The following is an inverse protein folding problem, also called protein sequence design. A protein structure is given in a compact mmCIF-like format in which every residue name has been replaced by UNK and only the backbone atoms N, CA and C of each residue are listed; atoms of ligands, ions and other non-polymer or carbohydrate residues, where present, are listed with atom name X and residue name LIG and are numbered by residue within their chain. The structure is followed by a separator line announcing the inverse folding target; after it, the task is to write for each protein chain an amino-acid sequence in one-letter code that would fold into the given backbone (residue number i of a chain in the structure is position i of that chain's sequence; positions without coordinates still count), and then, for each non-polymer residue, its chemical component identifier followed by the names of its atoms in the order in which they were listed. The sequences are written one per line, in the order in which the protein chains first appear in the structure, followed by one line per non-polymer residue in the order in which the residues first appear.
data_IF_559576329388
#
_entry.id   IF_559576329388
#
_cell.length_a   1.000
_cell.length_b   1.000
_cell.length_c   1.000
_cell.angle_alpha   90.00
_cell.angle_beta   90.00
_cell.angle_gamma   90.00
#
_symmetry.space_group_name_H-M   'P 1'
#
loop_
_entity.id
_entity.type
_entity.pdbx_description
1 polymer ?
#
# COMPACT_ATOMS: atom_id res chain seq x y z
N UNK A 1 -16.93 -8.69 -12.68
CA UNK A 1 -16.87 -7.75 -11.94
C UNK A 1 -16.50 -6.27 -12.11
N UNK A 2 -17.11 -5.37 -11.70
CA UNK A 2 -16.74 -3.74 -11.39
C UNK A 2 -16.06 -3.51 -10.55
N UNK A 3 -14.39 -3.32 -10.76
CA UNK A 3 -13.91 -2.97 -9.50
C UNK A 3 -12.93 -1.41 -10.33
N UNK A 4 -12.67 -0.62 -8.79
CA UNK A 4 -11.80 -0.28 -9.12
C UNK A 4 -10.01 0.29 -8.27
N UNK A 5 -9.01 0.31 -8.74
CA UNK A 5 -7.81 0.47 -7.44
C UNK A 5 -7.69 1.60 -7.25
N UNK A 6 -8.21 2.51 -6.72
CA UNK A 6 -7.47 3.90 -5.95
C UNK A 6 -6.10 3.80 -5.09
N UNK A 7 -5.00 4.74 -5.85
CA UNK A 7 -3.48 4.44 -5.34
C UNK A 7 -3.14 5.45 -4.92
N UNK A 8 -2.35 5.57 -4.11
CA UNK A 8 -1.32 7.07 -3.29
C UNK A 8 0.07 6.67 -4.15
N UNK A 9 0.86 7.29 -4.84
CA UNK A 9 2.19 6.39 -5.00
C UNK A 9 3.24 7.73 -5.48
N UNK A 10 4.19 8.05 -4.83
CA UNK A 10 5.55 9.07 -4.88
C UNK A 10 6.61 8.63 -6.24
N UNK A 11 6.83 7.30 -5.95
CA UNK A 11 8.33 6.44 -6.26
C UNK A 11 8.34 5.32 -7.75
N UNK A 12 6.52 5.20 -7.78
CA UNK A 12 5.98 4.69 -9.00
C UNK A 12 5.75 2.70 -8.46
N UNK A 13 6.45 2.37 -7.16
CA UNK A 13 6.11 1.13 -6.75
C UNK A 13 4.92 1.10 -6.49
N UNK A 14 4.05 1.36 -5.66
CA UNK A 14 2.61 1.58 -5.60
C UNK A 14 1.74 1.77 -6.62
N UNK A 15 1.79 2.47 -7.60
CA UNK A 15 1.38 2.62 -8.97
C UNK A 15 1.45 1.62 -10.01
N UNK A 16 2.32 0.60 -9.60
CA UNK A 16 2.89 -0.77 -10.81
C UNK A 16 1.91 -1.58 -10.19
N UNK A 17 1.98 -2.05 -8.36
CA UNK A 17 0.80 -2.60 -7.99
C UNK A 17 -0.53 -2.10 -8.75
N UNK A 18 -0.85 -1.16 -8.19
CA UNK A 18 -2.30 -0.76 -8.71
C UNK A 18 -2.36 -1.43 -9.99
N UNK A 19 -1.95 -0.73 -10.97
CA UNK A 19 -1.68 -0.81 -12.08
C UNK A 19 -1.90 -3.14 -12.75
N UNK A 20 -1.35 -3.39 -11.83
CA UNK A 20 -1.48 -5.04 -12.53
C UNK A 20 -2.62 -5.66 -11.68
N UNK A 21 -3.25 -5.26 -10.26
CA UNK A 21 -4.34 -5.40 -9.49
C UNK A 21 -5.41 -5.14 -10.30
N UNK A 22 -5.63 -4.10 -10.63
CA UNK A 22 -6.55 -3.22 -11.87
C UNK A 22 -6.75 -4.09 -13.08
N UNK A 23 -5.44 -4.55 -13.76
CA UNK A 23 -5.24 -5.50 -15.32
C UNK A 23 -6.31 -6.97 -14.46
N UNK A 24 -5.66 -7.71 -13.29
CA UNK A 24 -6.41 -9.07 -13.10
C UNK A 24 -7.29 -9.05 -12.40
N UNK A 25 -7.88 -7.71 -12.37
CA UNK A 25 -9.78 -7.78 -11.96
C UNK A 25 -10.57 -7.02 -13.20
N UNK A 26 -9.67 -6.73 -14.20
CA UNK A 26 -10.67 -6.30 -15.33
C UNK A 26 -10.87 -4.62 -14.96
N UNK A 27 -10.54 -4.17 -14.11
CA UNK A 27 -11.02 -2.69 -13.66
C UNK A 27 -10.13 -1.40 -14.30
N UNK A 28 -9.98 -0.42 -13.62
CA UNK A 28 -9.03 0.97 -13.64
C UNK A 28 -8.29 1.52 -12.18
N UNK A 29 -6.92 1.77 -12.88
CA UNK A 29 -6.32 2.06 -11.75
C UNK A 29 -6.78 3.92 -11.63
N UNK A 30 -6.54 4.49 -10.51
CA UNK A 30 -7.10 5.98 -10.58
C UNK A 30 -5.93 6.47 -9.13
N UNK A 31 -5.42 7.02 -9.90
CA UNK A 31 -4.32 7.91 -8.56
C UNK A 31 -5.48 9.12 -7.41
N UNK A 32 -4.60 8.35 -5.97
CA UNK A 32 -5.63 9.09 -5.46
C UNK A 32 -6.11 10.99 -5.65
N UNK A 33 -4.96 11.66 -6.25
CA UNK A 33 -5.31 12.73 -6.68
C UNK A 33 -6.28 13.14 -7.13
N UNK A 34 -7.15 12.59 -8.26
CA UNK A 34 -7.56 12.29 -9.05
C UNK A 34 -9.50 11.32 -8.74
N UNK A 35 -9.79 11.72 -7.27
CA UNK A 35 -10.73 9.73 -6.96
C UNK A 35 -11.61 10.87 -6.35
N UNK A 36 -11.60 11.66 -6.13
CA UNK A 36 -12.86 12.42 -5.39
C UNK A 36 -14.09 12.52 -6.34
N UNK A 37 -14.38 12.21 -7.61
CA UNK A 37 -15.11 11.88 -8.27
C UNK A 37 -15.61 10.61 -8.39
N UNK A 38 -15.14 9.57 -7.55
CA UNK A 38 -15.16 8.01 -7.80
C UNK A 38 -16.56 7.63 -6.85
N UNK A 39 -17.61 7.32 -6.96
CA UNK A 39 -18.81 6.57 -5.96
C UNK A 39 -18.07 5.45 -6.09
N UNK A 40 -17.76 4.96 -4.68
CA UNK A 40 -17.02 3.72 -4.43
C UNK A 40 -18.73 2.63 -4.52
N UNK A 41 -19.55 3.02 -4.25
CA UNK A 41 -21.26 2.31 -4.35
C UNK A 41 -21.45 1.87 -5.60
N UNK A 42 -21.06 2.53 -6.56
CA UNK A 42 -20.93 2.06 -8.37
C UNK A 42 -19.93 0.57 -8.72
N UNK A 43 -19.06 0.30 -6.96
CA UNK A 43 -18.36 -0.98 -7.34
C UNK A 43 -18.64 -2.20 -6.63
N UNK A 44 -18.29 -3.15 -7.28
CA UNK A 44 -18.60 -4.34 -6.76
C UNK A 44 -17.82 -4.45 -5.62
N UNK A 45 -16.40 -3.95 -5.69
CA UNK A 45 -14.93 -3.64 -4.43
C UNK A 45 -14.49 -3.42 -4.93
N UNK A 46 -13.94 -2.45 -3.67
CA UNK A 46 -13.03 -0.97 -4.08
C UNK A 46 -11.44 -1.38 -3.62
N UNK A 47 -10.38 -1.34 -4.17
CA UNK A 47 -9.09 -1.81 -3.51
C UNK A 47 -8.28 -0.49 -3.57
N UNK A 48 -7.74 0.08 -2.27
CA UNK A 48 -6.65 1.34 -1.72
C UNK A 48 -5.21 0.47 -2.10
N UNK A 49 -4.53 1.50 -2.42
CA UNK A 49 -3.24 1.00 -2.37
C UNK A 49 -2.20 2.54 -2.02
N UNK A 50 -1.49 2.36 -0.65
CA UNK A 50 -0.86 3.21 0.00
C UNK A 50 0.52 2.92 -0.19
N UNK A 51 1.53 3.91 -0.28
CA UNK A 51 2.98 3.52 0.46
C UNK A 51 3.16 4.12 2.10
N UNK A 52 4.11 3.05 2.58
CA UNK A 52 4.17 3.16 4.40
C UNK A 52 5.28 4.53 4.06
N UNK A 53 4.88 5.80 5.17
CA UNK A 53 6.15 6.76 4.62
C UNK A 53 5.97 7.61 6.42
N UNK A 54 6.71 7.55 7.17
CA UNK A 54 7.41 8.53 8.30
C UNK A 54 6.06 8.31 9.02
N UNK A 55 5.58 7.09 9.56
CA UNK A 55 4.34 7.33 10.51
C UNK A 55 2.74 6.89 9.99
N UNK A 56 2.79 6.95 8.85
CA UNK A 56 1.68 6.22 7.95
C UNK A 56 1.23 6.04 6.51
N UNK A 57 0.15 5.03 6.24
CA UNK A 57 -0.58 5.02 5.08
C UNK A 57 -0.73 5.94 4.36
N UNK A 58 -0.20 6.45 3.42
CA UNK A 58 -0.38 7.95 2.73
C UNK A 58 -1.67 7.65 1.75
N UNK A 59 -2.94 8.39 2.07
CA UNK A 59 -3.35 8.18 1.18
C UNK A 59 -5.33 8.01 2.37
N UNK A 60 -4.59 7.36 3.23
CA UNK A 60 -6.18 6.44 4.09
C UNK A 60 -6.87 7.61 4.57
N UNK A 61 -6.72 8.62 4.36
CA UNK A 61 -8.07 9.65 4.57
C UNK A 61 -9.19 9.86 3.58
N UNK A 62 -8.77 9.39 2.17
CA UNK A 62 -9.70 8.90 0.80
C UNK A 62 -10.26 7.46 1.23
N UNK A 63 -9.59 6.46 1.52
CA UNK A 63 -10.17 5.21 2.12
C UNK A 63 -11.53 5.85 2.99
N UNK A 64 -10.95 6.43 4.25
CA UNK A 64 -12.14 6.71 5.28
C UNK A 64 -12.84 7.32 4.94
N UNK A 65 -12.84 8.29 3.42
CA UNK A 65 -14.08 8.84 3.88
C UNK A 65 -15.21 8.40 2.54
N UNK A 66 -14.53 7.58 1.54
CA UNK A 66 -15.60 6.47 0.60
C UNK A 66 -15.74 5.56 1.61
N UNK A 67 -15.32 4.88 2.46
CA UNK A 67 -15.90 3.62 3.38
C UNK A 67 -17.27 4.13 4.47
N UNK A 68 -17.16 5.79 4.73
CA UNK A 68 -18.06 6.45 5.44
C UNK A 68 -19.24 7.06 4.59
N UNK A 69 -19.30 6.94 3.56
CA UNK A 69 -20.00 7.48 2.22
C UNK A 69 -20.69 6.04 1.62
N UNK A 70 -20.10 4.53 2.01
CA UNK A 70 -20.47 3.61 1.03
C UNK A 70 -20.47 2.49 2.11
N UNK A 71 -20.87 2.04 3.03
CA UNK A 71 -20.28 1.27 4.08
C UNK A 71 -20.88 -0.10 3.71
N UNK A 72 -21.97 -0.36 2.67
CA UNK A 72 -22.26 -1.72 2.15
C UNK A 72 -21.28 -1.74 0.48
N UNK A 73 -20.13 -1.48 0.38
CA UNK A 73 -19.15 -0.94 -0.27
C UNK A 73 -18.14 -2.31 0.34
N UNK A 74 -17.79 -3.61 -0.13
CA UNK A 74 -16.31 -4.03 0.25
C UNK A 74 -15.11 -2.95 -0.11
N UNK A 75 -14.14 -3.04 0.67
CA UNK A 75 -13.09 -2.55 0.70
C UNK A 75 -12.02 -3.59 1.04
N UNK A 76 -10.72 -3.24 0.21
CA UNK A 76 -9.48 -4.21 0.47
C UNK A 76 -8.24 -3.48 0.36
N UNK A 77 -7.66 -3.24 1.23
CA UNK A 77 -6.28 -2.66 1.30
C UNK A 77 -4.84 -3.18 1.45
N UNK A 78 -4.01 -2.02 0.61
CA UNK A 78 -2.53 -2.99 0.42
C UNK A 78 -1.40 -1.68 0.89
N UNK A 79 -0.54 -1.80 1.61
CA UNK A 79 0.43 -1.20 1.74
C UNK A 79 1.40 -1.71 1.29
N UNK A 80 2.45 -0.69 0.31
CA UNK A 80 3.96 -0.91 -0.13
C UNK A 80 5.20 -0.41 0.85
N UNK A 81 5.88 -1.03 1.20
CA UNK A 81 7.16 -0.65 2.20
C UNK A 81 8.44 -1.36 1.06
N UNK A 82 9.77 -0.79 2.01
CA UNK A 82 10.84 -0.91 1.35
C UNK A 82 11.15 -2.63 1.87
N UNK A 83 10.95 -2.88 2.87
CA UNK A 83 11.01 -3.86 4.36
C UNK A 83 10.97 -5.26 3.06
N UNK A 84 12.42 -6.30 3.40
CA UNK A 84 12.48 -7.15 2.86
C UNK A 84 10.81 -8.11 3.98
N UNK A 85 10.21 -9.11 3.05
CA UNK A 85 8.93 -10.10 3.70
C UNK A 85 9.43 -10.59 4.81
N UNK A 86 10.63 -11.13 4.82
CA UNK A 86 11.72 -12.18 5.47
C UNK A 86 11.61 -11.56 6.92
N UNK A 87 11.42 -10.00 6.91
CA UNK A 87 11.78 -9.27 7.96
C UNK A 87 10.53 -9.04 8.86
N UNK A 88 9.36 -10.17 8.78
CA UNK A 88 7.57 -10.35 9.55
C UNK A 88 8.18 -9.78 10.46
N UNK A 89 8.76 -9.60 11.74
CA UNK A 89 8.47 -8.91 12.73
C UNK A 89 8.70 -7.49 12.43
N UNK A 90 9.24 -6.96 11.66
CA UNK A 90 9.19 -5.55 11.38
C UNK A 90 8.10 -4.76 10.12
N UNK A 91 8.20 -5.77 9.61
CA UNK A 91 6.77 -5.53 9.04
C UNK A 91 5.10 -5.58 9.80
N UNK A 92 4.94 -6.74 10.44
CA UNK A 92 3.97 -6.75 11.26
C UNK A 92 3.83 -5.63 12.25
N UNK A 93 4.97 -5.48 12.89
CA UNK A 93 5.05 -4.25 13.62
C UNK A 93 4.83 -2.71 13.19
N UNK A 94 5.14 -2.65 11.53
CA UNK A 94 4.75 -1.13 10.54
C UNK A 94 3.25 -1.67 10.32
N UNK A 95 2.91 -2.64 9.93
CA UNK A 95 1.50 -3.08 9.90
C UNK A 95 0.83 -2.59 11.46
N UNK A 96 1.11 -2.76 12.40
CA UNK A 96 0.55 -2.86 13.79
C UNK A 96 0.15 -1.39 14.14
N UNK A 97 1.55 -0.27 13.96
CA UNK A 97 1.74 0.73 14.08
C UNK A 97 0.66 1.93 13.71
N UNK A 98 0.51 1.22 12.24
CA UNK A 98 0.48 2.25 11.31
C UNK A 98 -1.88 2.39 10.60
N UNK A 99 -1.62 0.74 11.52
CA UNK A 99 -3.59 0.75 11.39
C UNK A 99 -4.09 0.30 11.69
N UNK A 100 -3.52 0.78 13.22
CA UNK A 100 -4.88 0.96 14.62
C UNK A 100 -5.54 2.29 14.16
N UNK A 101 -6.30 2.42 12.94
CA UNK A 101 -7.41 3.14 13.07
C UNK A 101 -8.68 2.51 12.77
N UNK A 102 -9.57 3.44 13.55
CA UNK A 102 -10.56 2.96 13.13
C UNK A 102 -11.52 2.82 12.11
N UNK A 103 -10.85 4.13 11.12
CA UNK A 103 -11.17 3.85 9.36
C UNK A 103 -10.58 2.65 9.21
N UNK A 104 -9.88 1.89 9.62
CA UNK A 104 -9.51 0.65 8.57
C UNK A 104 -10.21 -0.59 9.55
N UNK A 105 -10.99 -0.38 10.39
CA UNK A 105 -11.73 -1.89 10.98
C UNK A 105 -12.38 -2.46 10.09
N UNK A 106 -12.42 -4.01 9.93
CA UNK A 106 -12.71 -4.71 8.95
C UNK A 106 -12.70 -4.91 7.75
N UNK A 107 -11.54 -3.74 7.24
CA UNK A 107 -10.53 -3.84 6.17
C UNK A 107 -10.14 -4.88 5.97
N UNK A 108 -9.79 -6.22 5.23
CA UNK A 108 -8.54 -6.72 4.63
C UNK A 108 -7.35 -5.78 4.25
N UNK A 109 -6.09 -6.37 4.85
CA UNK A 109 -5.06 -5.41 4.66
C UNK A 109 -3.68 -6.50 4.24
N UNK A 110 -3.00 -5.97 3.07
CA UNK A 110 -2.39 -6.58 2.30
C UNK A 110 -0.40 -6.01 2.91
N UNK A 111 0.86 -6.60 2.81
CA UNK A 111 2.19 -5.71 2.80
C UNK A 111 2.43 -6.43 1.29
N UNK A 112 3.03 -5.22 0.49
CA UNK A 112 3.35 -5.73 -0.96
C UNK A 112 4.81 -5.27 -0.54
N UNK A 113 6.15 -5.68 -0.96
CA UNK A 113 7.59 -5.40 -0.62
C UNK A 113 7.43 -4.62 -2.44
N UNK A 114 7.92 -3.20 -2.17
CA UNK A 114 8.13 -2.35 -3.30
C UNK A 114 9.52 -2.31 -3.10
N UNK A 115 9.96 -1.03 -3.73
CA UNK A 115 11.26 -0.62 -3.85
C UNK A 115 12.27 0.68 -2.96
N UNK A 116 12.88 0.83 -3.40
CA UNK A 116 13.67 2.50 -2.93
C UNK A 116 14.38 3.27 -4.06
N UNK A 117 14.00 4.27 -3.98
CA UNK A 117 14.37 5.28 -5.62
C UNK A 117 14.28 6.73 -4.61
N UNK A 118 15.75 7.08 -4.09
CA UNK A 118 15.76 8.55 -3.45
C UNK A 118 15.89 9.31 -4.49
N UNK A 119 16.06 9.19 -6.14
CA UNK A 119 16.17 10.17 -6.90
C UNK A 119 14.22 10.46 -7.33
N UNK A 120 13.65 10.07 -7.17
CA UNK A 120 12.66 10.11 -7.64
C UNK A 120 11.69 10.85 -5.97
N UNK A 121 12.39 10.47 -4.71
CA UNK A 121 11.50 11.17 -3.87
C UNK A 121 11.48 12.35 -4.45
N UNK A 122 10.45 13.05 -3.30
CA UNK A 122 10.39 14.77 -3.03
C UNK A 122 11.60 15.18 -2.24
N UNK A 123 11.44 16.48 -2.48
CA UNK A 123 12.95 17.09 -1.67
C UNK A 123 12.45 17.28 -0.48
N UNK A 124 11.38 16.91 0.50
CA UNK A 124 10.84 16.95 1.53
C UNK A 124 11.33 15.42 2.43
N UNK A 125 11.18 14.23 1.69
CA UNK A 125 11.69 13.06 1.85
C UNK A 125 12.67 12.71 0.92
N UNK A 126 13.74 13.04 0.47
CA UNK A 126 15.23 13.26 0.34
C UNK A 126 15.57 13.43 1.44
N UNK A 127 15.35 14.78 2.18
CA UNK A 127 15.94 15.54 3.32
C UNK A 127 15.64 14.41 4.64
N UNK A 128 14.20 13.68 4.61
CA UNK A 128 13.93 12.85 5.81
C UNK A 128 14.96 11.32 5.50
N UNK A 129 14.94 10.92 4.29
CA UNK A 129 15.88 9.66 3.88
C UNK A 129 17.47 10.29 4.35
N UNK A 130 18.33 11.46 4.23
CA UNK A 130 19.20 11.64 4.77
C UNK A 130 19.70 11.42 6.05
N UNK A 131 18.49 12.25 7.04
CA UNK A 131 18.49 11.94 8.41
C UNK A 131 18.40 10.56 8.60
N UNK A 132 17.75 9.81 8.37
CA UNK A 132 17.40 7.99 8.47
C UNK A 132 18.68 7.49 8.55
N UNK A 133 19.42 7.44 7.24
CA UNK A 133 20.63 7.29 6.77
C UNK A 133 21.50 7.26 8.04
N UNK A 134 21.82 8.66 8.39
CA UNK A 134 22.75 9.22 9.24
C UNK A 134 22.17 8.48 10.24
N UNK A 135 20.95 8.59 11.08
CA UNK A 135 20.63 7.69 11.85
C UNK A 135 21.10 5.64 12.19
N UNK A 136 21.17 5.40 11.02
CA UNK A 136 21.02 3.96 10.80
C UNK A 136 22.36 3.71 10.76
N UNK A 137 23.61 4.50 10.27
CA UNK A 137 24.95 4.86 10.14
C UNK A 137 25.51 4.70 11.47
N UNK A 138 24.94 5.55 12.57
CA UNK A 138 25.07 5.21 13.75
C UNK A 138 25.07 3.82 14.34
N UNK A 139 23.73 3.27 14.25
CA UNK A 139 23.29 2.29 14.57
C UNK A 139 23.64 0.91 14.22
N UNK A 140 24.56 1.16 12.86
CA UNK A 140 25.17 -0.23 11.94
C UNK A 140 26.08 -0.76 12.86
N UNK A 141 27.13 -0.15 13.94
CA UNK A 141 28.30 -0.34 14.98
C UNK A 141 27.58 -1.51 15.51
N UNK A 142 26.00 -1.57 16.05
CA UNK A 142 26.13 -2.74 17.47
C UNK A 142 24.37 -3.21 16.23
N UNK A 143 24.15 -2.74 15.49
CA UNK A 143 22.83 -3.64 14.63
C UNK A 143 22.91 -4.10 12.91
N UNK A 144 22.79 -5.41 13.08
CA UNK A 144 23.72 -5.91 11.47
C UNK A 144 22.71 -5.66 10.34
N UNK A 145 20.80 -5.25 10.96
CA UNK A 145 19.79 -4.67 10.37
C UNK A 145 19.53 -3.94 9.68
N UNK A 146 20.63 -2.56 10.77
CA UNK A 146 20.50 -1.59 10.27
C UNK A 146 21.83 -1.45 9.47
N UNK A 147 22.61 -1.88 9.54
CA UNK A 147 23.68 -2.04 8.36
C UNK A 147 23.43 -2.62 7.13
N UNK A 148 22.74 -3.86 6.86
CA UNK A 148 21.91 -4.57 6.14
C UNK A 148 20.50 -3.41 5.15
N UNK A 149 19.90 -2.84 5.96
CA UNK A 149 18.93 -1.94 5.26
C UNK A 149 19.60 -0.76 4.33
N UNK A 150 21.02 0.08 5.11
CA UNK A 150 22.12 1.06 4.34
C UNK A 150 22.13 0.08 3.16
N UNK A 151 22.65 -1.00 3.68
CA UNK A 151 23.48 -1.29 1.93
C UNK A 151 22.08 -1.49 1.03
N UNK A 152 21.29 -2.44 1.38
CA UNK A 152 20.22 -2.65 0.63
C UNK A 152 19.42 -1.23 -0.45
N UNK A 153 19.76 0.13 0.69
CA UNK A 153 19.24 1.42 0.14
C UNK A 153 20.30 2.01 -0.65
N UNK A 154 21.62 1.74 -0.44
CA UNK A 154 22.26 2.65 -0.86
C UNK A 154 22.67 1.58 -2.58
N UNK A 155 22.03 2.66 -3.53
CA UNK A 155 22.02 2.22 -5.01
C UNK A 155 20.59 2.34 -5.44
N UNK A 156 19.29 2.13 -4.40
CA UNK A 156 18.29 1.68 -5.01
C UNK A 156 17.64 0.52 -5.79
N UNK A 157 16.78 0.14 -5.37
CA UNK A 157 16.11 -1.35 -5.76
C UNK A 157 15.10 -1.18 -6.32
N UNK A 158 14.60 -2.46 -6.90
CA UNK A 158 12.90 -2.50 -7.09
C UNK A 158 12.65 -3.93 -6.51
N UNK A 159 12.07 -4.19 -5.49
CA UNK A 159 11.63 -5.66 -5.37
C UNK A 159 9.78 -5.77 -5.31
N UNK A 160 9.51 -5.31 -6.47
CA UNK A 160 8.08 -5.55 -6.85
C UNK A 160 8.45 -6.61 -7.48
N UNK A 161 7.07 -7.65 -7.16
CA UNK A 161 6.43 -9.15 -7.92
C UNK A 161 5.20 -9.09 -8.03
N UNK A 162 4.83 -9.02 -9.39
CA UNK A 162 3.54 -9.20 -9.67
C UNK A 162 2.99 -10.51 -9.15
N UNK A 163 3.83 -11.63 -9.10
CA UNK A 163 3.06 -12.52 -7.80
C UNK A 163 2.31 -12.08 -6.51
N UNK A 164 3.20 -11.14 -5.86
CA UNK A 164 2.44 -10.80 -4.68
C UNK A 164 1.15 -10.14 -4.86
N UNK A 165 0.66 -9.61 -6.10
CA UNK A 165 -1.21 -9.42 -5.53
C UNK A 165 -1.86 -10.34 -5.69
N UNK A 166 -1.45 -11.81 -6.14
CA UNK A 166 -2.82 -12.88 -6.05
C UNK A 166 -3.23 -13.66 -4.93
N UNK A 167 -2.80 -12.77 -3.47
CA UNK A 167 -4.03 -12.44 -2.39
C UNK A 167 -4.48 -11.51 -2.24
N UNK A 168 -4.33 -10.53 -2.76
CA UNK A 168 -5.24 -9.38 -2.99
C UNK A 168 -6.30 -9.71 -3.96
N UNK A 169 -5.58 -10.11 -5.12
CA UNK A 169 -7.28 -10.04 -6.23
C UNK A 169 -7.80 -11.41 -5.53
N UNK A 170 -7.29 -12.38 -4.91
CA UNK A 170 -8.23 -13.49 -4.06
C UNK A 170 -9.29 -12.88 -3.55
N UNK A 171 -8.64 -12.33 -2.72
CA UNK A 171 -9.77 -11.48 -1.42
C UNK A 171 -10.95 -10.47 -2.27
N UNK A 172 -10.23 -9.64 -3.31
CA UNK A 172 -11.63 -9.22 -4.12
C UNK A 172 -12.49 -9.83 -4.41
N UNK A 173 -12.22 -10.74 -5.00
CA UNK A 173 -13.14 -11.73 -6.15
C UNK A 173 -13.86 -12.32 -5.02
N UNK A 174 -13.54 -12.89 -3.85
CA UNK A 174 -14.22 -13.54 -2.86
C UNK A 174 -15.29 -12.90 -2.12
N UNK A 175 -15.01 -10.97 -2.05
CA UNK A 175 -16.02 -10.32 -1.36
C UNK A 175 -16.94 -9.91 -2.59
N UNK A 176 -16.73 -9.51 -3.68
CA UNK A 176 -17.36 -9.19 -4.41
C UNK A 176 -18.46 -10.57 -4.75
N UNK A 177 -18.16 -11.45 -5.30
CA UNK A 177 -19.26 -12.38 -5.12
C UNK A 177 -20.20 -12.46 -3.94
N UNK A 178 -19.89 -12.59 -2.57
CA UNK A 178 -20.55 -12.66 -1.38
C UNK A 178 -21.81 -11.36 -1.93
N UNK A 179 -21.19 -9.87 -2.33
CA UNK A 179 -22.18 -8.90 -2.46
C UNK A 179 -23.00 -9.14 -3.86
N UNK A 180 -22.98 -10.25 -4.42
CA UNK A 180 -23.75 -10.31 -5.36
C UNK A 180 -24.83 -11.21 -5.04
N UNK A 181 -24.14 -12.25 -3.98
CA UNK A 181 -25.43 -12.92 -3.88
C UNK A 181 -26.25 -12.53 -2.44
N UNK A 182 -25.77 -11.22 -2.08
CA UNK A 182 -26.83 -10.48 -1.34
C UNK A 182 -27.74 -9.69 -1.87
N UNK A 183 -27.60 -9.35 -3.32
CA UNK A 183 -28.40 -8.95 -4.10
C UNK A 183 -29.36 -9.22 -4.85
N UNK A 184 -29.60 -10.59 -4.68
CA UNK A 184 -29.75 -11.43 -5.75
C UNK A 184 -30.82 -11.91 -4.95
#
# INVERSE_FOLDING_TARGET
MRAVVVYASQTGFTRRYAEWIAEELGGEAVPVERADGIDAGSYDAVVFGGWLHAGGLVGKKWLARARAAHPRTPFVAFAVGATPPEWADMVDEAMAREFPSPELDGVERFYLRGGFAYERLSLPNKLAMKMFFKMQEKQAATDPRAAEMLSGMRGGFDGTDRAAIAPVVARVRELAAAKGAEQA
#
